data_IF_906679938453
#
_entry.id   IF_906679938453
#
_cell.length_a   1.000
_cell.length_b   1.000
_cell.length_c   1.000
_cell.angle_alpha   90.00
_cell.angle_beta   90.00
_cell.angle_gamma   90.00
#
_symmetry.space_group_name_H-M   'P 1'
#
loop_
_entity.id
_entity.type
_entity.pdbx_description
1 polymer ?
#
# COMPACT_ATOMS: atom_id res chain seq x y z
N UNK A 1 45.00 -32.75 -16.01
CA UNK A 1 44.52 -32.04 -16.28
C UNK A 1 43.28 -31.71 -16.80
N UNK A 2 42.10 -31.32 -17.11
CA UNK A 2 41.78 -30.15 -16.21
C UNK A 2 40.85 -30.48 -15.17
N UNK A 3 40.68 -29.86 -14.19
CA UNK A 3 39.90 -28.52 -13.69
C UNK A 3 39.01 -28.74 -13.62
N UNK A 4 37.85 -29.14 -12.59
CA UNK A 4 36.49 -28.77 -11.96
C UNK A 4 36.60 -27.17 -12.02
N UNK A 5 36.50 -26.41 -12.69
CA UNK A 5 36.15 -24.50 -12.40
C UNK A 5 34.46 -24.95 -11.80
N UNK A 6 34.71 -24.92 -10.47
CA UNK A 6 33.49 -24.12 -9.80
C UNK A 6 32.81 -23.36 -10.29
N UNK A 7 31.87 -23.04 -10.85
CA UNK A 7 30.71 -22.45 -11.22
C UNK A 7 30.33 -21.59 -9.64
N UNK A 8 31.02 -20.59 -9.62
CA UNK A 8 30.67 -19.36 -8.61
C UNK A 8 29.18 -18.76 -9.13
N UNK A 9 27.97 -19.56 -8.84
CA UNK A 9 26.66 -19.29 -8.59
C UNK A 9 26.78 -17.93 -8.00
N UNK A 10 26.58 -16.38 -8.41
CA UNK A 10 26.72 -15.07 -7.69
C UNK A 10 24.91 -15.19 -7.21
N UNK A 11 24.93 -14.87 -5.71
CA UNK A 11 23.56 -14.96 -5.37
C UNK A 11 22.50 -14.18 -6.56
N UNK A 12 21.43 -14.76 -7.35
CA UNK A 12 20.55 -13.91 -7.79
C UNK A 12 19.89 -13.33 -7.59
N UNK A 13 19.94 -11.67 -7.70
CA UNK A 13 19.55 -10.71 -7.10
C UNK A 13 17.62 -11.11 -7.30
N UNK A 14 17.01 -10.41 -6.76
CA UNK A 14 15.43 -10.85 -6.85
C UNK A 14 15.17 -9.81 -8.00
N UNK A 15 15.43 -8.98 -8.70
CA UNK A 15 15.35 -8.43 -10.12
C UNK A 15 15.65 -9.55 -11.40
N UNK A 16 16.85 -10.35 -10.86
CA UNK A 16 16.86 -11.31 -11.96
C UNK A 16 15.71 -12.68 -11.87
N UNK A 17 15.25 -12.93 -10.81
CA UNK A 17 14.31 -13.94 -10.38
C UNK A 17 13.11 -13.68 -11.37
N UNK A 18 12.52 -11.80 -11.01
CA UNK A 18 11.22 -11.78 -12.04
C UNK A 18 11.80 -11.26 -13.57
N UNK A 19 12.61 -10.83 -13.56
CA UNK A 19 13.17 -9.95 -14.76
C UNK A 19 12.29 -9.07 -15.58
N UNK A 20 12.97 -8.45 -16.45
CA UNK A 20 12.57 -6.82 -16.56
C UNK A 20 11.37 -7.05 -17.61
N UNK A 21 10.95 -8.54 -18.29
CA UNK A 21 9.65 -7.88 -19.06
C UNK A 21 8.25 -8.37 -18.50
N UNK A 22 8.67 -9.42 -17.27
CA UNK A 22 7.37 -10.18 -16.32
C UNK A 22 7.41 -8.57 -15.72
N UNK A 23 8.27 -7.57 -15.09
CA UNK A 23 8.17 -6.64 -14.21
C UNK A 23 7.42 -6.03 -14.96
N UNK A 24 7.51 -5.38 -15.94
CA UNK A 24 6.50 -4.64 -17.40
C UNK A 24 4.82 -4.83 -17.12
N UNK A 25 4.69 -6.34 -17.90
CA UNK A 25 3.55 -6.91 -17.84
C UNK A 25 3.04 -7.10 -16.08
N UNK A 26 3.49 -6.99 -15.27
CA UNK A 26 2.75 -7.14 -13.38
C UNK A 26 2.30 -5.36 -13.72
N UNK A 27 3.24 -4.86 -13.88
CA UNK A 27 2.85 -3.15 -13.87
C UNK A 27 1.86 -2.60 -14.32
N UNK A 28 1.75 -3.24 -15.90
CA UNK A 28 0.90 -2.80 -16.95
C UNK A 28 -0.62 -3.60 -16.40
N UNK A 29 -0.40 -4.87 -15.89
CA UNK A 29 -2.09 -5.08 -15.70
C UNK A 29 -2.24 -4.00 -14.11
N UNK A 30 -1.21 -4.10 -13.39
CA UNK A 30 -1.36 -3.04 -11.78
C UNK A 30 -2.32 -2.47 -12.13
N UNK A 31 -1.64 -1.07 -12.94
CA UNK A 31 -1.90 0.06 -13.22
C UNK A 31 -3.27 -0.02 -13.88
N UNK A 32 -3.72 -0.77 -14.75
CA UNK A 32 -4.90 -1.38 -14.90
C UNK A 32 -5.89 -1.30 -14.29
N UNK A 33 -6.01 -2.24 -13.23
CA UNK A 33 -6.35 -2.77 -12.49
C UNK A 33 -6.74 -0.85 -11.32
N UNK A 34 -5.65 -0.56 -11.26
CA UNK A 34 -5.84 1.14 -10.11
C UNK A 34 -6.44 2.16 -11.22
N UNK A 35 -6.68 1.99 -12.07
CA UNK A 35 -7.43 3.15 -12.81
C UNK A 35 -8.13 2.91 -13.17
N UNK A 36 -9.20 1.40 -13.32
CA UNK A 36 -10.37 1.08 -13.14
C UNK A 36 -11.23 0.78 -11.98
N UNK A 37 -10.16 0.92 -10.99
CA UNK A 37 -10.67 0.97 -9.31
C UNK A 37 -12.21 2.30 -8.98
N UNK A 38 -12.64 0.88 -8.13
CA UNK A 38 -14.11 2.27 -8.07
C UNK A 38 -13.90 3.27 -6.72
N UNK A 39 -12.76 2.74 -6.07
CA UNK A 39 -12.21 3.39 -4.94
C UNK A 39 -11.55 4.50 -4.83
N UNK A 40 -10.30 3.97 -5.99
CA UNK A 40 -9.04 4.97 -5.99
C UNK A 40 -8.90 5.39 -7.22
N UNK A 41 -9.48 4.74 -8.48
CA UNK A 41 -9.19 5.22 -10.23
C UNK A 41 -9.39 6.51 -10.25
N UNK A 42 -10.53 7.55 -9.38
CA UNK A 42 -10.78 9.07 -9.43
C UNK A 42 -8.85 9.56 -9.01
N UNK A 43 -8.61 9.12 -8.53
CA UNK A 43 -7.29 9.75 -7.84
C UNK A 43 -6.21 9.77 -9.26
N UNK A 44 -6.50 9.14 -10.07
CA UNK A 44 -5.45 8.70 -11.55
C UNK A 44 -6.35 9.59 -12.31
N UNK A 45 -7.15 9.81 -12.58
CA UNK A 45 -7.52 10.84 -13.66
C UNK A 45 -6.63 11.90 -14.36
N UNK A 46 -6.64 11.46 -15.23
CA UNK A 46 -6.23 12.50 -16.30
C UNK A 46 -4.37 12.36 -15.80
N UNK A 47 -3.74 11.45 -15.46
CA UNK A 47 -2.62 10.80 -14.96
C UNK A 47 -1.94 10.38 -16.44
N UNK A 48 -0.99 10.87 -16.95
CA UNK A 48 -0.07 9.65 -17.66
C UNK A 48 0.06 8.34 -17.12
N UNK A 49 -0.83 7.14 -17.43
CA UNK A 49 -0.43 5.85 -17.46
C UNK A 49 0.91 5.22 -17.22
N UNK A 50 1.58 5.62 -18.58
CA UNK A 50 2.99 5.14 -19.54
C UNK A 50 3.69 5.57 -18.44
N UNK A 51 3.75 7.06 -18.11
CA UNK A 51 4.45 7.53 -17.31
C UNK A 51 4.57 6.99 -15.72
N UNK A 52 3.36 6.71 -15.02
CA UNK A 52 3.20 6.34 -13.21
C UNK A 52 3.85 4.73 -13.82
N UNK A 53 3.89 3.74 -15.00
CA UNK A 53 4.42 2.18 -15.34
C UNK A 53 5.36 2.39 -14.86
N UNK A 54 6.44 3.70 -15.97
CA UNK A 54 7.69 3.96 -15.99
C UNK A 54 8.34 4.24 -14.42
N UNK A 55 7.88 5.20 -13.78
CA UNK A 55 7.95 5.76 -12.10
C UNK A 55 7.94 4.60 -11.28
N UNK A 56 6.92 3.59 -11.69
CA UNK A 56 7.21 2.16 -10.46
C UNK A 56 7.71 1.34 -10.98
N UNK A 57 8.44 0.95 -12.42
CA UNK A 57 9.51 0.27 -12.60
C UNK A 57 10.83 0.73 -12.05
N UNK A 58 11.14 1.87 -12.45
CA UNK A 58 12.47 2.06 -12.33
C UNK A 58 12.56 2.37 -10.27
N UNK A 59 11.54 2.50 -9.74
CA UNK A 59 11.48 2.16 -7.99
C UNK A 59 11.72 1.00 -7.70
N UNK A 60 11.03 0.03 -8.44
CA UNK A 60 10.48 -1.13 -7.90
C UNK A 60 12.06 -2.22 -8.61
N UNK A 61 12.80 -2.12 -9.72
CA UNK A 61 13.50 -2.38 -10.63
C UNK A 61 14.86 -2.05 -9.69
N UNK A 62 15.34 -0.64 -9.07
CA UNK A 62 16.61 -0.43 -8.23
C UNK A 62 16.31 -1.34 -7.07
N UNK A 63 14.90 -1.29 -6.29
CA UNK A 63 14.73 -2.40 -4.83
C UNK A 63 15.17 -3.89 -5.06
N UNK A 64 14.95 -4.35 -6.36
CA UNK A 64 14.87 -5.39 -6.03
C UNK A 64 16.40 -5.47 -6.81
N UNK A 65 17.69 -4.92 -6.98
CA UNK A 65 18.73 -4.89 -7.34
C UNK A 65 18.70 -5.15 -8.72
N UNK A 66 18.34 -4.07 -10.04
CA UNK A 66 18.27 -4.23 -11.16
C UNK A 66 19.83 -3.51 -11.57
N UNK A 67 20.59 -4.35 -12.07
CA UNK A 67 22.20 -3.20 -12.01
C UNK A 67 21.31 -1.91 -13.65
N UNK A 68 22.29 -0.52 -13.03
CA UNK A 68 22.09 0.37 -13.29
C UNK A 68 20.92 0.91 -13.64
N UNK A 69 19.67 0.63 -13.24
CA UNK A 69 18.56 1.02 -12.59
C UNK A 69 18.25 2.14 -11.53
N UNK A 70 17.87 3.37 -11.68
CA UNK A 70 17.74 4.16 -10.52
C UNK A 70 16.33 4.89 -10.68
N UNK A 71 15.95 5.01 -9.77
CA UNK A 71 14.19 6.14 -9.23
C UNK A 71 14.54 7.54 -9.56
N UNK A 72 14.06 8.12 -11.14
CA UNK A 72 14.47 9.51 -11.58
C UNK A 72 13.17 9.95 -11.02
N UNK A 73 12.15 9.50 -10.15
CA UNK A 73 10.98 10.73 -10.01
C UNK A 73 11.14 11.30 -8.95
N UNK A 74 9.90 11.80 -8.95
CA UNK A 74 9.93 12.95 -7.40
C UNK A 74 10.24 12.02 -6.58
N UNK A 75 10.52 12.44 -5.35
CA UNK A 75 10.13 12.09 -3.75
C UNK A 75 9.18 11.63 -3.54
N UNK A 76 8.68 10.57 -2.83
CA UNK A 76 7.12 10.06 -2.56
C UNK A 76 6.78 11.17 -2.33
N UNK A 77 6.79 12.05 -0.56
CA UNK A 77 5.84 12.92 -0.09
C UNK A 77 5.57 13.91 -0.89
N UNK A 78 6.74 14.38 -2.23
CA UNK A 78 6.07 15.66 -2.67
C UNK A 78 5.35 14.70 -4.13
N UNK A 79 6.02 13.91 -4.47
CA UNK A 79 4.49 13.43 -5.67
C UNK A 79 3.39 13.34 -5.18
N UNK A 80 3.40 13.14 -4.30
CA UNK A 80 1.41 12.64 -3.48
C UNK A 80 1.25 13.86 -2.16
N UNK A 81 1.89 15.26 -2.09
CA UNK A 81 1.51 15.97 -1.43
C UNK A 81 0.51 16.60 -2.03
N UNK A 82 0.13 17.13 -2.82
CA UNK A 82 -1.34 17.55 -3.26
C UNK A 82 -2.81 16.87 -3.17
N UNK A 83 -2.57 15.68 -2.75
CA UNK A 83 -3.75 14.40 -2.74
C UNK A 83 -3.90 13.88 -0.97
N UNK A 84 -5.09 14.44 -0.81
CA UNK A 84 -5.70 13.70 0.59
C UNK A 84 -6.20 12.17 0.51
N UNK A 85 -4.57 11.46 0.52
CA UNK A 85 -4.61 10.45 0.65
C UNK A 85 -4.94 9.82 1.77
N UNK A 86 -6.22 8.87 1.82
CA UNK A 86 -6.78 8.35 3.17
C UNK A 86 -5.76 6.96 3.34
N UNK A 87 -5.80 6.35 4.38
CA UNK A 87 -5.34 4.98 5.25
C UNK A 87 -5.95 3.73 3.70
N UNK A 88 -7.38 4.14 3.99
CA UNK A 88 -8.13 2.93 3.55
C UNK A 88 -7.36 3.18 1.82
N UNK A 89 -7.23 3.92 1.25
CA UNK A 89 -7.29 4.57 -0.24
C UNK A 89 -5.61 3.53 -0.48
N UNK A 90 -4.76 4.05 0.59
CA UNK A 90 -3.19 3.31 0.39
C UNK A 90 -3.73 1.97 0.20
N UNK A 91 -4.49 0.98 1.50
CA UNK A 91 -4.22 -0.52 1.54
C UNK A 91 -5.28 -1.04 0.25
N UNK A 92 -5.89 -0.08 -0.17
CA UNK A 92 -6.62 -0.61 -1.75
C UNK A 92 -6.15 -0.77 -2.11
N UNK A 93 -5.08 0.05 -2.89
CA UNK A 93 -3.80 0.35 -3.75
C UNK A 93 -2.75 -1.28 -3.89
N UNK A 94 -2.56 -1.12 -2.40
CA UNK A 94 -2.06 -2.37 -1.45
C UNK A 94 -2.35 -3.66 -2.31
N UNK A 95 -3.69 -4.14 -1.78
CA UNK A 95 -4.45 -4.62 -2.36
C UNK A 95 -4.57 -5.10 -3.64
N UNK A 96 -4.85 -4.37 -4.47
CA UNK A 96 -4.59 -4.41 -5.73
C UNK A 96 -3.38 -4.89 -6.46
N UNK A 97 -2.32 -3.92 -5.69
CA UNK A 97 -0.97 -5.01 -6.28
C UNK A 97 -0.47 -6.69 -5.69
N UNK A 98 -1.19 -6.83 -4.61
CA UNK A 98 -1.07 -8.59 -3.54
C UNK A 98 -1.85 -9.23 -4.95
N UNK A 99 -2.95 -9.00 -5.13
CA UNK A 99 -3.78 -9.60 -6.45
C UNK A 99 -3.05 -9.65 -7.44
N UNK A 100 -2.36 -8.75 -8.28
CA UNK A 100 -2.02 -8.49 -9.30
C UNK A 100 -0.67 -9.68 -9.41
N UNK A 101 0.03 -9.69 -8.25
CA UNK A 101 1.89 -10.19 -7.89
C UNK A 101 1.32 -11.78 -8.35
N UNK A 102 0.19 -12.01 -7.03
CA UNK A 102 -0.30 -13.68 -6.93
C UNK A 102 -0.82 -14.17 -8.40
N UNK A 103 -1.44 -13.21 -8.82
CA UNK A 103 -2.03 -13.56 -10.49
C UNK A 103 -1.29 -14.09 -12.15
N UNK A 104 0.05 -13.00 -11.81
CA UNK A 104 1.44 -13.10 -12.40
C UNK A 104 2.21 -14.45 -11.75
N UNK A 105 1.96 -15.24 -10.65
CA UNK A 105 2.58 -16.41 -10.20
C UNK A 105 4.16 -15.53 -9.97
N UNK A 106 4.19 -14.23 -9.42
CA UNK A 106 5.43 -13.60 -9.56
C UNK A 106 5.96 -14.44 -8.12
N UNK A 107 7.12 -14.56 -7.65
CA UNK A 107 8.24 -15.47 -6.97
C UNK A 107 7.70 -14.84 -5.65
N UNK A 108 7.85 -15.55 -4.67
CA UNK A 108 7.01 -15.06 -3.25
C UNK A 108 8.24 -14.20 -2.77
N UNK A 109 9.64 -14.39 -2.96
CA UNK A 109 10.46 -13.24 -2.08
C UNK A 109 10.64 -12.34 -2.78
N UNK A 110 10.49 -12.10 -3.87
CA UNK A 110 10.09 -10.83 -4.55
C UNK A 110 8.93 -9.89 -4.48
N UNK A 111 7.77 -10.68 -4.14
CA UNK A 111 6.28 -10.31 -3.70
C UNK A 111 6.54 -9.49 -2.58
N UNK A 112 7.10 -10.63 -1.39
CA UNK A 112 7.35 -10.01 0.01
C UNK A 112 8.04 -8.68 -0.09
N UNK A 113 9.26 -8.64 -0.79
CA UNK A 113 10.01 -7.61 -0.92
C UNK A 113 9.70 -5.99 -1.36
N UNK A 114 8.75 -6.63 -2.15
CA UNK A 114 8.10 -5.40 -3.31
C UNK A 114 7.00 -4.69 -2.20
N UNK A 115 5.93 -5.71 -1.29
CA UNK A 115 5.32 -5.16 -0.84
C UNK A 115 5.48 -4.39 0.63
N UNK A 116 7.02 -4.91 1.43
CA UNK A 116 7.39 -4.36 2.21
C UNK A 116 7.78 -2.70 1.88
N UNK A 117 8.56 -2.79 0.82
CA UNK A 117 9.13 -1.63 0.73
C UNK A 117 7.47 -0.33 0.41
N UNK A 118 6.78 -1.10 -0.11
CA UNK A 118 5.27 -0.20 -0.72
C UNK A 118 5.14 0.04 0.89
N UNK A 119 4.97 -0.70 2.05
CA UNK A 119 4.57 -0.52 3.32
C UNK A 119 5.29 0.61 3.98
N UNK A 120 6.70 0.40 3.83
CA UNK A 120 7.62 1.44 4.80
C UNK A 120 7.54 2.77 3.63
N UNK A 121 6.87 3.24 2.52
CA UNK A 121 6.70 4.51 2.10
C UNK A 121 5.32 4.74 2.71
N UNK A 122 4.56 3.91 3.19
CA UNK A 122 2.98 4.93 3.62
C UNK A 122 3.09 6.14 4.41
N UNK A 123 3.84 6.38 5.01
CA UNK A 123 4.08 7.35 6.08
C UNK A 123 4.79 8.70 5.36
N UNK A 124 4.85 8.47 3.99
CA UNK A 124 5.11 9.44 2.80
C UNK A 124 4.55 9.38 2.03
N UNK A 125 3.17 8.78 1.83
CA UNK A 125 2.24 8.72 0.85
C UNK A 125 1.14 9.33 1.61
N UNK A 126 0.52 8.90 2.63
CA UNK A 126 -0.61 9.33 4.01
C UNK A 126 -0.41 9.56 5.42
N UNK A 127 -0.60 10.79 5.68
CA UNK A 127 -0.71 10.98 7.60
C UNK A 127 -1.28 9.86 8.07
N UNK A 128 -1.95 9.12 7.48
CA UNK A 128 -2.60 7.93 8.35
C UNK A 128 -1.30 6.43 8.38
N UNK A 129 -0.96 6.48 9.71
CA UNK A 129 0.18 5.92 9.56
C UNK A 129 -0.12 4.54 9.77
N UNK A 130 -1.68 4.05 9.76
CA UNK A 130 -2.10 2.70 9.42
C UNK A 130 -3.07 2.45 11.09
N UNK A 131 -4.09 2.10 10.82
CA UNK A 131 -4.50 1.19 11.88
C UNK A 131 -4.04 0.40 12.74
N UNK A 132 -3.27 0.76 13.77
CA UNK A 132 -3.12 -0.37 14.22
C UNK A 132 -4.00 -0.46 15.57
N UNK A 133 -4.90 -1.36 15.63
CA UNK A 133 -5.67 -1.51 16.54
C UNK A 133 -4.28 -1.64 17.58
N UNK A 134 -4.52 -0.14 18.64
CA UNK A 134 -3.50 -0.66 20.30
C UNK A 134 -4.68 -0.92 20.61
N UNK A 135 -4.78 -2.55 20.88
CA UNK A 135 -5.80 -3.15 21.81
C UNK A 135 -5.64 -3.09 23.16
N UNK A 136 -4.57 -2.50 23.48
CA UNK A 136 -4.13 -2.21 25.14
C UNK A 136 -4.57 -0.97 24.92
N UNK A 137 -4.92 0.35 24.13
CA UNK A 137 -5.58 1.23 24.44
C UNK A 137 -7.21 1.24 24.70
N UNK A 138 -7.74 -0.64 23.79
CA UNK A 138 -9.10 -0.30 23.93
C UNK A 138 -9.68 -0.60 25.08
N UNK A 139 -8.80 -1.21 26.09
CA UNK A 139 -9.41 -1.94 27.59
C UNK A 139 -9.85 -0.78 28.50
N UNK A 140 -10.72 -0.08 28.49
CA UNK A 140 -11.37 0.47 29.26
C UNK A 140 -12.88 0.67 28.95
N UNK A 141 -13.27 0.26 29.16
CA UNK A 141 -15.14 0.69 28.65
C UNK A 141 -15.28 1.40 30.16
N UNK A 142 -15.34 2.71 29.88
CA UNK A 142 -16.51 3.74 30.22
C UNK A 142 -17.48 3.98 29.99
N UNK A 143 -18.36 2.43 30.22
CA UNK A 143 -19.46 3.09 30.26
C UNK A 143 -19.95 4.16 30.94
N UNK A 144 -20.20 5.36 30.41
CA UNK A 144 -20.95 5.88 31.21
C UNK A 144 -22.09 5.61 31.65
N UNK A 145 -22.59 5.18 32.50
CA UNK A 145 -23.75 4.63 33.23
C UNK A 145 -25.05 5.74 32.87
N UNK A 146 -25.92 5.23 31.35
CA UNK A 146 -26.96 6.03 31.80
C UNK A 146 -27.62 6.55 33.38
N UNK A 147 -28.01 8.21 33.21
CA UNK A 147 -28.79 8.16 34.52
C UNK A 147 -29.82 7.47 34.82
N UNK A 148 -30.27 7.31 35.83
CA UNK A 148 -31.92 6.23 35.76
C UNK A 148 -32.93 6.88 34.93
N UNK A 149 -33.83 5.58 35.14
CA UNK A 149 -34.76 6.02 33.83
C UNK A 149 -35.47 7.02 35.34
N UNK A 150 -36.55 8.25 34.97
CA UNK A 150 -36.83 9.17 35.87
C UNK A 150 -38.32 8.40 36.47
N UNK A 151 -38.29 8.17 37.72
CA UNK A 151 -39.79 7.78 38.82
C UNK A 151 -40.79 8.23 37.99
N UNK A 152 -41.40 6.97 37.41
CA UNK A 152 -42.78 6.92 36.83
C UNK A 152 -44.18 7.50 37.45
N UNK A 153 -44.13 7.43 38.85
CA UNK A 153 -44.74 8.15 40.30
C UNK A 153 -44.56 9.42 40.38
N UNK A 154 -43.54 9.90 40.08
CA UNK A 154 -43.17 12.25 40.37
C UNK A 154 -43.86 12.55 39.31
N UNK A 155 -44.92 13.44 40.55
CA UNK A 155 -46.07 13.98 39.61
C UNK A 155 -44.85 14.92 39.01
N UNK A 156 -45.41 15.59 38.16
CA UNK A 156 -44.51 16.73 37.41
C UNK A 156 -45.69 18.21 38.14
N UNK A 157 -45.30 19.20 38.74
CA UNK A 157 -45.78 20.62 38.56
C UNK A 157 -45.64 21.27 37.71
N UNK A 158 -46.99 21.17 37.27
CA UNK A 158 -47.22 22.39 35.73
C UNK A 158 -47.25 23.68 36.39
N UNK A 159 -46.22 24.46 36.17
CA UNK A 159 -46.08 25.83 36.38
C UNK A 159 -46.89 26.38 35.80
N UNK A 160 -48.57 26.94 36.44
CA UNK A 160 -49.16 28.08 35.79
C UNK A 160 -48.49 29.66 35.57
N UNK A 161 -48.86 29.81 34.20
CA UNK A 161 -48.69 31.09 33.79
C UNK A 161 -48.88 32.52 34.44
#
# INVERSE_FOLDING_TARGET
>A
MPGRGGRCVKPSTLFERIGPDALRAVLADFYGRVFGDVMIGFLFRGKDRQHLIDREYELTAALLGAPGVTYTGRPMRVAHAQHAIFGGQFERRLQILRETLRDHAVDPDVQQAWIDHQLALRGQITRDRGSECDDTAAMQPRLAVAPPAPDPDRPVKLRRR
#
